data_IF_635921288302
#
_entry.id   IF_635921288302
#
_cell.length_a   1.000
_cell.length_b   1.000
_cell.length_c   1.000
_cell.angle_alpha   90.00
_cell.angle_beta   90.00
_cell.angle_gamma   90.00
#
_symmetry.space_group_name_H-M   'P 1'
#
loop_
_entity.id
_entity.type
_entity.pdbx_description
1 polymer ?
#
# COMPACT_ATOMS: atom_id res chain seq x y z
N UNK A 1 -8.38 70.28 16.77
CA UNK A 1 -7.51 69.48 16.46
C UNK A 1 -8.41 68.19 15.99
N UNK A 2 -8.88 67.85 14.93
CA UNK A 2 -10.27 66.93 14.94
C UNK A 2 -9.53 65.59 14.22
N UNK A 3 -9.62 64.41 14.85
CA UNK A 3 -8.57 62.99 14.90
C UNK A 3 -9.47 62.86 13.52
N UNK A 4 -8.83 62.68 12.42
CA UNK A 4 -9.36 62.00 11.21
C UNK A 4 -9.81 60.29 11.70
N UNK A 5 -11.14 59.76 11.37
CA UNK A 5 -11.82 59.03 11.64
C UNK A 5 -11.61 58.11 10.57
N UNK A 6 -10.22 56.69 10.87
CA UNK A 6 -10.19 55.85 9.60
C UNK A 6 -11.81 55.24 9.82
N UNK A 7 -12.54 55.22 8.31
CA UNK A 7 -13.62 54.45 8.48
C UNK A 7 -12.95 52.91 8.02
N UNK A 8 -13.43 52.10 8.65
CA UNK A 8 -12.94 50.66 8.20
C UNK A 8 -14.33 50.47 7.17
N UNK A 9 -13.94 50.25 6.25
CA UNK A 9 -15.07 49.34 5.17
C UNK A 9 -15.18 48.26 5.42
N UNK A 10 -16.86 48.22 5.69
CA UNK A 10 -17.29 46.82 6.53
C UNK A 10 -17.70 45.78 5.43
N UNK A 11 -17.31 44.76 4.69
CA UNK A 11 -17.49 44.03 3.89
C UNK A 11 -18.51 43.58 4.11
N UNK A 12 -19.50 43.84 3.75
CA UNK A 12 -21.09 43.37 3.71
C UNK A 12 -21.74 42.98 2.32
N UNK A 13 -21.38 43.32 1.49
CA UNK A 13 -21.81 42.91 0.03
C UNK A 13 -22.25 41.63 -0.08
N UNK A 14 -23.12 41.49 -1.04
CA UNK A 14 -23.78 40.48 -0.97
C UNK A 14 -23.07 39.53 -2.21
N UNK A 15 -22.07 40.85 -3.33
CA UNK A 15 -21.32 40.20 -4.41
C UNK A 15 -20.13 40.17 -3.48
N UNK A 16 -19.26 40.67 -2.31
CA UNK A 16 -18.54 40.14 -1.90
C UNK A 16 -18.36 38.54 -1.60
N UNK A 17 -19.81 38.32 -1.14
CA UNK A 17 -19.95 36.90 -0.48
C UNK A 17 -19.38 35.93 -1.56
N UNK A 18 -20.18 36.33 -3.21
CA UNK A 18 -20.09 35.52 -4.31
C UNK A 18 -19.27 35.99 -4.98
N UNK A 19 -18.20 36.27 -4.60
CA UNK A 19 -16.77 36.40 -5.04
C UNK A 19 -15.78 35.82 -4.29
N UNK A 20 -15.99 35.21 -2.59
CA UNK A 20 -14.96 34.64 -1.87
C UNK A 20 -15.89 33.01 -2.63
N UNK A 21 -17.07 33.10 -2.25
CA UNK A 21 -17.62 31.62 -2.72
C UNK A 21 -17.31 30.72 -4.05
N UNK A 22 -16.81 32.00 -5.12
CA UNK A 22 -16.51 31.45 -6.05
C UNK A 22 -14.85 31.42 -6.43
N UNK A 23 -14.40 31.99 -5.47
CA UNK A 23 -12.68 31.98 -5.60
C UNK A 23 -12.79 30.30 -4.45
N UNK A 24 -13.20 29.98 -3.76
CA UNK A 24 -13.18 29.08 -2.96
C UNK A 24 -13.67 27.93 -3.38
N UNK A 25 -14.77 27.87 -4.89
CA UNK A 25 -15.45 26.56 -5.85
C UNK A 25 -14.19 26.53 -6.52
N UNK A 26 -13.42 27.38 -6.64
CA UNK A 26 -12.16 27.48 -7.78
C UNK A 26 -11.16 26.66 -6.85
N UNK A 27 -10.69 27.22 -5.90
CA UNK A 27 -9.81 26.23 -4.96
C UNK A 27 -9.94 24.74 -4.83
N UNK A 28 -11.16 24.75 -4.52
CA UNK A 28 -11.55 23.34 -4.44
C UNK A 28 -11.47 22.28 -5.24
N UNK A 29 -11.78 22.81 -6.32
CA UNK A 29 -11.60 21.87 -7.76
C UNK A 29 -10.23 21.24 -7.88
N UNK A 30 -9.21 22.21 -7.38
CA UNK A 30 -8.03 22.00 -7.71
C UNK A 30 -7.21 21.02 -6.81
N UNK A 31 -7.52 21.43 -5.15
CA UNK A 31 -7.67 20.76 -4.22
C UNK A 31 -7.84 18.99 -4.20
N UNK A 32 -8.98 18.28 -4.98
CA UNK A 32 -9.85 17.80 -4.61
C UNK A 32 -8.54 16.51 -5.54
N UNK A 33 -7.93 16.83 -6.00
CA UNK A 33 -7.42 15.45 -6.95
C UNK A 33 -5.49 15.62 -6.29
N UNK A 34 -5.36 16.64 -5.88
CA UNK A 34 -4.00 16.40 -4.85
C UNK A 34 -4.71 15.92 -3.73
N UNK A 35 -5.62 15.78 -2.92
CA UNK A 35 -5.85 15.05 -1.63
C UNK A 35 -5.72 14.02 -1.94
N UNK A 36 -6.49 13.21 -2.92
CA UNK A 36 -6.98 11.61 -3.68
C UNK A 36 -5.25 10.69 -4.02
N UNK A 37 -4.00 12.09 -4.57
CA UNK A 37 -2.73 11.56 -4.65
C UNK A 37 -2.50 11.14 -3.31
N UNK A 38 -2.40 11.37 -2.38
CA UNK A 38 -2.38 11.64 -1.21
C UNK A 38 -2.19 10.57 -0.24
N UNK A 39 -3.64 10.36 -0.44
CA UNK A 39 -4.60 8.89 -0.12
C UNK A 39 -4.20 7.61 -0.45
N UNK A 40 -3.93 7.78 -2.00
CA UNK A 40 -3.63 6.65 -2.78
C UNK A 40 -2.12 6.37 -2.23
N UNK A 41 -1.38 7.03 -2.16
CA UNK A 41 0.29 6.95 -1.69
C UNK A 41 0.62 6.30 -0.40
N UNK A 42 -0.57 6.63 0.36
CA UNK A 42 -0.72 6.46 1.98
C UNK A 42 -1.06 4.86 1.85
N UNK A 43 -2.09 4.55 1.45
CA UNK A 43 -2.60 3.28 1.16
C UNK A 43 -1.69 2.60 0.62
N UNK A 44 -0.72 3.06 -0.82
CA UNK A 44 0.22 2.03 -1.38
C UNK A 44 1.21 1.34 -0.64
N UNK A 45 1.46 2.40 0.33
CA UNK A 45 2.86 2.17 1.20
C UNK A 45 2.43 1.04 2.49
N UNK A 46 1.32 1.39 3.01
CA UNK A 46 0.63 0.53 3.69
C UNK A 46 0.39 -0.78 3.50
N UNK A 47 -0.11 -1.24 2.26
CA UNK A 47 0.21 -2.27 1.53
C UNK A 47 1.58 -2.83 1.28
N UNK A 48 1.91 -1.83 1.26
CA UNK A 48 3.44 -2.42 0.70
C UNK A 48 4.53 -2.92 2.11
N UNK A 49 4.03 -2.21 3.20
CA UNK A 49 4.61 -2.79 4.61
C UNK A 49 3.89 -4.14 4.83
N UNK A 50 2.52 -4.29 4.76
CA UNK A 50 1.89 -5.43 5.28
C UNK A 50 2.38 -6.15 4.58
N UNK A 51 2.46 -6.53 3.05
CA UNK A 51 3.12 -7.35 2.15
C UNK A 51 4.10 -7.86 2.72
N UNK A 52 5.62 -7.25 2.94
CA UNK A 52 6.91 -7.43 3.64
C UNK A 52 6.76 -7.80 5.04
N UNK A 53 5.62 -7.92 6.06
CA UNK A 53 5.39 -7.78 7.42
C UNK A 53 4.63 -9.31 6.86
N UNK A 54 3.80 -9.65 5.94
CA UNK A 54 3.21 -11.19 5.77
C UNK A 54 4.56 -12.44 5.22
N UNK A 55 5.39 -11.35 4.66
CA UNK A 55 6.58 -12.57 4.21
C UNK A 55 7.11 -12.95 4.79
N UNK A 56 7.93 -11.83 6.15
CA UNK A 56 8.64 -11.87 7.12
C UNK A 56 7.77 -13.21 8.30
N UNK A 57 6.37 -12.65 8.54
CA UNK A 57 5.79 -14.10 9.25
C UNK A 57 6.12 -14.94 8.72
N UNK A 58 5.73 -15.45 7.42
CA UNK A 58 5.85 -16.54 6.62
C UNK A 58 7.16 -17.31 6.85
N UNK A 59 7.94 -16.52 6.97
CA UNK A 59 9.30 -17.10 7.14
C UNK A 59 9.72 -17.37 8.28
N UNK A 60 9.24 -16.74 9.34
CA UNK A 60 9.64 -16.65 10.75
C UNK A 60 8.22 -18.37 11.66
N UNK A 61 7.36 -18.32 10.64
CA UNK A 61 6.58 -19.38 11.35
C UNK A 61 6.85 -20.78 10.94
N UNK A 62 7.68 -20.39 9.36
CA UNK A 62 8.61 -21.72 8.62
C UNK A 62 9.81 -22.11 10.05
N UNK A 63 10.39 -21.17 10.47
CA UNK A 63 11.55 -21.55 11.27
C UNK A 63 10.93 -21.66 12.60
N UNK A 64 10.29 -21.63 13.14
CA UNK A 64 9.60 -21.51 14.64
C UNK A 64 8.96 -22.73 14.70
N UNK A 65 7.95 -23.12 13.14
CA UNK A 65 7.23 -24.71 13.70
C UNK A 65 7.99 -25.52 13.09
N UNK A 66 9.60 -25.25 13.03
CA UNK A 66 10.26 -26.29 11.52
C UNK A 66 9.59 -26.98 10.31
N UNK A 67 8.70 -26.18 9.76
CA UNK A 67 8.16 -26.97 8.80
C UNK A 67 8.38 -26.02 7.72
N UNK A 68 8.07 -26.86 6.43
CA UNK A 68 7.96 -26.07 5.35
C UNK A 68 6.65 -25.17 4.67
N UNK A 69 6.86 -23.82 5.09
CA UNK A 69 5.56 -23.07 4.15
C UNK A 69 5.12 -22.60 3.14
N UNK A 70 4.16 -22.67 2.73
CA UNK A 70 4.26 -22.07 1.27
C UNK A 70 3.45 -20.96 1.13
N UNK A 71 4.38 -19.41 0.59
CA UNK A 71 3.11 -18.35 0.40
C UNK A 71 2.60 -18.68 -1.44
N UNK A 72 1.74 -18.71 -1.29
CA UNK A 72 0.98 -18.57 -3.04
C UNK A 72 -0.17 -16.98 -2.73
N UNK A 73 0.70 -16.13 -4.07
CA UNK A 73 0.06 -15.23 -4.54
C UNK A 73 -0.93 -15.54 -5.62
N UNK A 74 -2.24 -15.19 -5.14
CA UNK A 74 -3.54 -14.99 -6.48
C UNK A 74 -3.66 -14.02 -6.65
N UNK A 75 -3.41 -13.88 -7.69
CA UNK A 75 -3.57 -12.12 -8.20
C UNK A 75 -5.20 -12.29 -8.94
N UNK A 76 -6.06 -13.39 -9.17
CA UNK A 76 -7.08 -12.71 -9.18
C UNK A 76 -8.08 -12.73 -8.27
N UNK A 77 -8.01 -13.40 -6.99
CA UNK A 77 -8.78 -13.07 -5.92
C UNK A 77 -8.20 -11.83 -5.41
N UNK A 78 -6.92 -11.64 -5.36
CA UNK A 78 -6.05 -10.18 -4.68
C UNK A 78 -5.92 -11.11 -3.38
N UNK A 79 -5.26 -12.08 -3.19
CA UNK A 79 -4.70 -12.59 -2.31
C UNK A 79 -3.29 -12.92 -1.90
N UNK A 80 -2.17 -13.22 -0.89
CA UNK A 80 -1.63 -14.05 -0.71
C UNK A 80 -1.90 -14.61 0.56
N UNK A 81 -2.12 -16.22 0.37
CA UNK A 81 -2.26 -17.47 0.93
C UNK A 81 -1.05 -18.01 1.64
N UNK A 82 -0.77 -18.29 3.16
CA UNK A 82 0.16 -19.14 3.81
C UNK A 82 -0.19 -20.78 3.80
N UNK A 83 0.64 -21.28 3.37
CA UNK A 83 0.14 -22.58 3.59
C UNK A 83 1.28 -24.08 3.97
N UNK A 84 1.30 -24.48 4.59
CA UNK A 84 1.71 -25.75 4.89
C UNK A 84 2.25 -26.88 3.36
N UNK A 85 3.61 -26.85 3.26
CA UNK A 85 4.07 -27.48 2.23
C UNK A 85 3.60 -28.86 2.42
N UNK A 86 3.84 -29.75 3.35
CA UNK A 86 3.42 -31.16 3.93
C UNK A 86 2.15 -31.34 4.28
N UNK A 87 1.39 -30.70 4.68
CA UNK A 87 -0.21 -31.03 4.84
C UNK A 87 -0.83 -30.29 4.51
N UNK A 88 -1.93 -30.25 3.79
CA UNK A 88 -3.82 -29.68 3.86
C UNK A 88 -3.62 -28.59 5.12
N UNK A 89 -3.53 -27.56 4.84
CA UNK A 89 -4.13 -26.04 6.16
C UNK A 89 -3.45 -25.05 5.79
N UNK A 90 -4.77 -24.14 5.56
CA UNK A 90 -4.35 -22.96 5.34
C UNK A 90 -4.14 -22.11 6.76
N UNK A 91 -2.81 -21.44 6.89
CA UNK A 91 -2.24 -21.12 8.02
C UNK A 91 -2.46 -19.20 8.13
N UNK A 92 -2.88 -18.97 7.23
CA UNK A 92 -2.68 -17.54 7.19
C UNK A 92 -3.64 -16.76 5.88
N UNK A 93 -4.22 -16.00 5.68
CA UNK A 93 -4.72 -15.56 4.56
C UNK A 93 -4.39 -13.97 4.71
N UNK A 94 -3.82 -13.28 3.74
CA UNK A 94 -4.18 -11.66 3.48
C UNK A 94 -4.66 -11.17 2.33
N UNK A 95 -5.73 -10.31 2.43
CA UNK A 95 -6.40 -9.69 1.65
C UNK A 95 -5.95 -8.27 1.34
N UNK A 96 -5.60 -7.85 0.23
CA UNK A 96 -5.12 -6.73 -0.50
C UNK A 96 -6.40 -5.98 -1.01
N UNK A 97 -7.78 -6.24 -1.47
CA UNK A 97 -8.61 -6.01 -2.36
C UNK A 97 -8.68 -4.50 -2.09
N UNK A 98 -8.95 -3.95 -0.87
CA UNK A 98 -9.24 -2.68 -0.71
C UNK A 98 -7.76 -1.78 -1.05
N UNK A 99 -6.69 -2.45 -0.92
CA UNK A 99 -5.49 -1.32 -0.52
C UNK A 99 -5.15 -0.63 -2.01
N UNK A 100 -6.08 -0.77 -2.98
CA UNK A 100 -5.70 0.35 -4.14
C UNK A 100 -4.02 -0.14 -5.13
N UNK A 101 -3.75 -1.15 -5.03
CA UNK A 101 -2.80 -2.02 -4.87
C UNK A 101 -2.96 -3.61 -5.72
N UNK A 102 -2.10 -3.70 -6.85
CA UNK A 102 -2.19 -5.16 -7.64
C UNK A 102 -0.77 -5.59 -7.42
N UNK A 103 -0.53 -6.71 -6.80
CA UNK A 103 0.40 -7.71 -7.04
C UNK A 103 0.66 -8.17 -8.29
N UNK A 104 2.07 -7.94 -8.81
CA UNK A 104 2.09 -8.79 -9.45
C UNK A 104 2.75 -10.08 -9.78
N UNK A 105 2.49 -11.48 -10.55
CA UNK A 105 3.29 -12.78 -10.67
C UNK A 105 4.77 -12.64 -9.92
N UNK A 106 5.23 -13.06 -9.44
CA UNK A 106 6.23 -13.39 -8.77
C UNK A 106 7.22 -14.18 -10.28
N UNK A 107 8.59 -13.76 -9.50
CA UNK A 107 9.17 -13.74 -11.24
C UNK A 107 9.85 -15.43 -11.03
N UNK A 108 9.63 -16.09 -10.16
CA UNK A 108 9.79 -17.35 -9.62
C UNK A 108 8.61 -18.23 -9.91
N UNK A 109 7.99 -17.44 -10.30
CA UNK A 109 6.13 -18.35 -10.05
C UNK A 109 5.10 -18.06 -9.07
N UNK A 110 3.95 -18.60 -9.19
CA UNK A 110 2.95 -18.22 -7.84
C UNK A 110 3.12 -18.22 -6.54
N UNK A 111 4.33 -19.20 -6.66
CA UNK A 111 4.51 -19.89 -5.26
C UNK A 111 5.95 -19.97 -4.71
N UNK A 112 5.92 -18.77 -3.59
CA UNK A 112 7.26 -19.14 -2.76
C UNK A 112 7.18 -20.07 -1.56
N UNK A 113 8.43 -21.03 -1.66
CA UNK A 113 8.54 -21.87 -0.14
C UNK A 113 9.82 -21.46 0.96
N UNK A 114 9.11 -21.33 1.34
CA UNK A 114 10.10 -21.62 3.17
C UNK A 114 10.82 -22.33 3.27
N UNK A 115 11.83 -22.54 3.98
CA UNK A 115 12.27 -24.17 4.45
C UNK A 115 12.51 -23.32 6.07
N UNK A 116 12.05 -24.73 6.76
CA UNK A 116 12.70 -24.73 8.18
C UNK A 116 13.84 -23.65 8.85
N UNK A 117 14.82 -23.87 7.57
CA UNK A 117 16.25 -22.70 8.13
C UNK A 117 15.95 -20.94 7.75
N UNK A 118 14.41 -21.02 7.17
CA UNK A 118 14.20 -19.77 6.65
C UNK A 118 14.78 -19.03 5.35
N UNK A 119 15.08 -20.18 4.43
CA UNK A 119 15.84 -19.82 3.32
C UNK A 119 14.68 -20.00 2.14
N UNK A 120 14.44 -19.21 1.62
CA UNK A 120 13.42 -19.50 0.19
C UNK A 120 14.78 -20.54 -0.82
N UNK A 121 13.23 -21.47 -1.49
CA UNK A 121 13.80 -22.24 -2.44
C UNK A 121 14.39 -21.57 -3.83
N UNK A 122 14.06 -20.42 -3.87
CA UNK A 122 14.33 -19.42 -5.15
C UNK A 122 13.83 -18.10 -4.49
N UNK A 123 15.08 -17.02 -5.09
CA UNK A 123 15.01 -15.78 -5.22
C UNK A 123 13.81 -15.44 -6.25
N UNK A 124 12.99 -14.45 -5.48
CA UNK A 124 12.28 -13.96 -6.53
C UNK A 124 11.42 -12.88 -6.09
N UNK A 125 11.44 -11.38 -7.28
CA UNK A 125 10.86 -10.57 -7.43
C UNK A 125 9.43 -10.44 -7.40
N UNK A 126 8.80 -9.74 -6.46
CA UNK A 126 7.45 -9.08 -6.69
C UNK A 126 7.32 -7.92 -7.27
N UNK A 127 6.83 -7.67 -8.20
CA UNK A 127 6.42 -6.00 -8.30
C UNK A 127 4.99 -5.89 -7.64
N UNK A 128 4.28 -4.62 -7.00
CA UNK A 128 3.13 -3.93 -6.55
C UNK A 128 3.34 -2.89 -7.24
N UNK A 129 2.30 -2.78 -8.13
CA UNK A 129 1.34 -1.55 -8.54
C UNK A 129 0.48 -1.09 -7.98
N UNK A 130 0.51 0.63 -7.75
CA UNK A 130 -0.58 1.41 -7.19
C UNK A 130 -1.49 2.11 -8.26
N UNK A 131 -2.77 2.60 -7.80
CA UNK A 131 -3.78 3.01 -8.75
C UNK A 131 -2.92 4.39 -9.38
N UNK A 132 -2.16 4.93 -9.08
CA UNK A 132 -1.33 6.05 -9.69
C UNK A 132 -0.12 5.68 -10.72
N UNK A 133 0.28 4.12 -10.92
CA UNK A 133 0.76 3.76 -11.53
C UNK A 133 2.59 3.32 -11.25
N UNK A 134 2.90 3.45 -9.94
CA UNK A 134 3.91 3.76 -8.99
C UNK A 134 3.93 2.19 -8.69
N UNK A 135 5.38 1.87 -9.37
CA UNK A 135 6.16 0.61 -8.84
C UNK A 135 6.69 0.30 -7.98
N UNK A 136 6.23 -0.72 -6.67
CA UNK A 136 7.53 -0.83 -6.14
C UNK A 136 7.78 -2.63 -5.96
N UNK A 137 8.76 -2.90 -5.81
CA UNK A 137 9.68 -3.92 -5.66
C UNK A 137 9.87 -4.80 -4.53
N UNK A 138 9.75 -5.83 -4.38
CA UNK A 138 10.06 -6.67 -3.18
C UNK A 138 10.90 -8.05 -3.79
N UNK A 139 11.98 -8.17 -3.05
CA UNK A 139 13.12 -8.90 -3.64
C UNK A 139 13.02 -10.17 -2.02
N UNK A 140 13.03 -11.19 -2.67
CA UNK A 140 13.58 -12.16 -1.34
C UNK A 140 14.31 -12.82 -1.77
N UNK A 141 15.16 -13.12 -1.11
CA UNK A 141 16.92 -13.57 -1.41
C UNK A 141 16.54 -14.90 -1.46
N UNK A 142 17.36 -15.42 -1.74
CA UNK A 142 17.60 -16.99 -1.49
C UNK A 142 18.00 -17.85 0.25
N UNK A 143 18.52 -16.57 0.91
CA UNK A 143 18.55 -16.73 2.21
C UNK A 143 16.78 -16.57 2.96
N UNK A 144 15.99 -16.18 2.02
CA UNK A 144 15.10 -15.65 2.75
C UNK A 144 15.01 -13.99 3.23
N UNK A 145 15.64 -13.11 3.29
CA UNK A 145 15.96 -11.65 3.41
C UNK A 145 14.53 -10.99 2.63
N UNK A 146 13.84 -10.69 3.12
CA UNK A 146 12.54 -9.66 2.23
C UNK A 146 13.38 -8.38 2.18
N UNK A 147 13.37 -7.82 1.20
CA UNK A 147 13.77 -6.37 0.93
C UNK A 147 12.57 -6.04 0.09
N UNK A 148 12.38 -4.53 0.14
CA UNK A 148 11.88 -3.29 -0.38
C UNK A 148 12.59 -2.51 -1.23
N UNK A 149 12.49 -2.15 -2.36
CA UNK A 149 13.24 -1.38 -3.42
C UNK A 149 12.14 -0.66 -3.96
#
# INVERSE_FOLDING_TARGET
>A
MPKESLKWEQGWSLTELLIVLAIMSIMAMLAVPSYQSVIARGQARSATIEIASELRLARQLAMARRERLRVIFDREGRTITLRRADAEGILHVYQYTDKGVVVEEPTAGPELLFHPSGRSVTPTTIRVRDSQGWETTFTVSITGRVSVS
#
